data_IF_788287096000
#
_entry.id   IF_788287096000
#
_cell.length_a   1.000
_cell.length_b   1.000
_cell.length_c   1.000
_cell.angle_alpha   90.00
_cell.angle_beta   90.00
_cell.angle_gamma   90.00
#
_symmetry.space_group_name_H-M   'P 1'
#
loop_
_entity.id
_entity.type
_entity.pdbx_description
1 polymer ?
#
# COMPACT_ATOMS: atom_id res chain seq x y z
N UNK A 1 -10.54 -16.11 -40.71
CA UNK A 1 -10.44 -16.25 -39.52
C UNK A 1 -10.14 -14.41 -39.13
N UNK A 2 -11.10 -13.80 -38.52
CA UNK A 2 -11.47 -12.41 -38.43
C UNK A 2 -9.79 -12.21 -37.50
N UNK A 3 -9.08 -11.14 -37.44
CA UNK A 3 -7.93 -10.80 -36.88
C UNK A 3 -8.33 -9.90 -35.89
N UNK A 4 -8.68 -10.33 -34.91
CA UNK A 4 -9.55 -9.29 -33.64
C UNK A 4 -7.69 -8.19 -33.55
N UNK A 5 -8.27 -6.97 -33.91
CA UNK A 5 -7.24 -5.81 -33.67
C UNK A 5 -6.37 -5.99 -32.67
N UNK A 6 -5.17 -5.63 -32.60
CA UNK A 6 -3.84 -5.92 -31.24
C UNK A 6 -4.53 -5.25 -30.69
N UNK A 7 -5.36 -3.88 -30.51
CA UNK A 7 -5.62 -2.75 -29.54
C UNK A 7 -6.75 -3.22 -28.66
N UNK A 8 -8.03 -3.93 -29.41
CA UNK A 8 -8.91 -4.41 -28.81
C UNK A 8 -8.49 -5.84 -27.47
N UNK A 9 -7.22 -6.08 -28.20
CA UNK A 9 -7.04 -7.44 -27.13
C UNK A 9 -6.51 -6.83 -25.84
N UNK A 10 -5.58 -5.86 -26.04
CA UNK A 10 -4.85 -4.72 -24.93
C UNK A 10 -5.77 -4.57 -24.27
N UNK A 11 -7.77 -3.72 -24.81
CA UNK A 11 -8.22 -3.24 -24.11
C UNK A 11 -8.91 -4.23 -23.05
N UNK A 12 -9.51 -5.34 -23.67
CA UNK A 12 -9.88 -6.11 -22.62
C UNK A 12 -8.62 -7.00 -21.54
N UNK A 13 -7.56 -6.82 -21.83
CA UNK A 13 -6.67 -7.01 -21.02
C UNK A 13 -6.70 -6.18 -19.36
N UNK A 14 -6.45 -5.07 -20.12
CA UNK A 14 -6.77 -3.81 -18.85
C UNK A 14 -7.97 -3.23 -18.01
N UNK A 15 -9.17 -4.24 -19.26
CA UNK A 15 -10.15 -4.37 -18.29
C UNK A 15 -10.43 -5.12 -17.58
N UNK A 16 -10.03 -6.58 -17.98
CA UNK A 16 -9.44 -7.88 -17.04
C UNK A 16 -8.81 -7.25 -15.40
N UNK A 17 -8.02 -6.04 -15.81
CA UNK A 17 -7.32 -5.60 -14.66
C UNK A 17 -8.25 -4.58 -13.94
N UNK A 18 -9.12 -4.11 -14.59
CA UNK A 18 -10.24 -3.06 -13.85
C UNK A 18 -11.05 -3.82 -12.82
N UNK A 19 -11.35 -5.29 -13.47
CA UNK A 19 -12.08 -6.22 -12.66
C UNK A 19 -11.21 -6.50 -11.63
N UNK A 20 -9.88 -6.75 -11.53
CA UNK A 20 -8.86 -7.02 -10.21
C UNK A 20 -9.18 -6.17 -9.51
N UNK A 21 -9.13 -4.93 -9.58
CA UNK A 21 -8.81 -3.85 -8.89
C UNK A 21 -10.37 -3.68 -8.31
N UNK A 22 -11.21 -3.33 -8.81
CA UNK A 22 -12.11 -3.12 -8.57
C UNK A 22 -12.81 -4.60 -7.38
N UNK A 23 -12.47 -5.97 -7.55
CA UNK A 23 -13.09 -6.92 -6.94
C UNK A 23 -12.15 -6.72 -5.59
N UNK A 24 -10.88 -6.11 -5.83
CA UNK A 24 -9.66 -6.25 -4.46
C UNK A 24 -10.73 -4.66 -3.21
N UNK A 25 -11.20 -4.11 -3.86
CA UNK A 25 -11.69 -2.84 -2.84
C UNK A 25 -12.99 -3.35 -2.49
N UNK A 26 -13.89 -4.16 -3.12
CA UNK A 26 -14.94 -5.39 -2.46
C UNK A 26 -14.93 -6.31 -1.60
N UNK A 27 -13.99 -7.33 -2.16
CA UNK A 27 -13.45 -8.12 -1.17
C UNK A 27 -12.42 -7.94 0.28
N UNK A 28 -12.02 -6.60 0.36
CA UNK A 28 -11.51 -6.33 1.62
C UNK A 28 -12.36 -5.34 2.25
N UNK A 29 -13.72 -4.48 1.61
CA UNK A 29 -14.43 -4.59 2.39
C UNK A 29 -15.24 -5.54 3.03
N UNK A 30 -15.78 -6.50 2.30
CA UNK A 30 -16.56 -7.49 3.22
C UNK A 30 -15.41 -8.30 3.99
N UNK A 31 -14.17 -8.28 3.90
CA UNK A 31 -13.24 -9.11 4.71
C UNK A 31 -12.96 -8.31 6.18
N UNK A 32 -13.13 -6.62 6.06
CA UNK A 32 -12.91 -6.04 6.72
C UNK A 32 -14.23 -5.97 7.60
N UNK A 33 -15.66 -6.36 7.14
CA UNK A 33 -16.68 -6.57 8.29
C UNK A 33 -17.05 -7.89 8.37
N UNK A 34 -16.52 -8.95 8.03
CA UNK A 34 -16.13 -10.16 8.36
C UNK A 34 -15.03 -10.61 9.89
N UNK A 35 -14.29 -9.43 9.16
CA UNK A 35 -13.26 -9.43 10.56
C UNK A 35 -13.90 -8.80 11.81
N UNK A 36 -14.57 -7.80 12.16
CA UNK A 36 -15.28 -7.35 13.08
C UNK A 36 -16.13 -7.98 13.21
N UNK A 37 -17.44 -8.32 12.67
CA UNK A 37 -18.34 -9.62 13.13
C UNK A 37 -17.92 -11.00 14.39
N UNK A 38 -16.57 -11.54 13.57
CA UNK A 38 -16.11 -12.59 14.16
C UNK A 38 -15.09 -12.38 15.80
N UNK A 39 -15.13 -10.57 16.20
CA UNK A 39 -14.61 -10.43 17.63
C UNK A 39 -14.82 -11.00 18.45
N UNK A 40 -14.34 -11.12 19.86
CA UNK A 40 -12.72 -10.99 19.82
C UNK A 40 -11.86 -11.95 19.49
N UNK A 41 -10.98 -11.67 18.83
CA UNK A 41 -9.51 -12.54 18.04
C UNK A 41 -8.16 -12.22 19.19
N UNK A 42 -7.59 -13.48 19.37
CA UNK A 42 -6.28 -13.22 19.75
C UNK A 42 -5.16 -12.26 19.46
N UNK A 43 -4.22 -12.64 19.73
CA UNK A 43 -3.17 -11.96 18.99
C UNK A 43 -2.56 -12.56 18.16
N UNK A 44 -2.34 -13.97 17.95
CA UNK A 44 -2.10 -15.03 16.43
C UNK A 44 -3.39 -14.77 15.91
N UNK A 45 -4.55 -15.04 15.95
CA UNK A 45 -5.79 -14.79 15.28
C UNK A 45 -5.78 -13.58 14.56
N UNK A 46 -5.58 -12.67 15.14
CA UNK A 46 -5.48 -11.35 14.43
C UNK A 46 -4.25 -10.93 13.15
N UNK A 47 -3.22 -11.41 13.72
CA UNK A 47 -2.23 -11.27 13.06
C UNK A 47 -2.01 -12.57 11.85
N UNK A 48 -2.73 -13.34 11.88
CA UNK A 48 -2.89 -14.31 10.50
C UNK A 48 -4.08 -13.78 9.78
N UNK A 49 -5.39 -13.45 10.27
CA UNK A 49 -5.95 -12.54 9.24
C UNK A 49 -5.86 -11.39 8.76
N UNK A 50 -4.83 -10.67 9.03
CA UNK A 50 -4.10 -9.31 8.48
C UNK A 50 -3.20 -9.60 7.39
N UNK A 51 -2.15 -10.97 7.49
CA UNK A 51 -1.24 -11.62 6.40
C UNK A 51 -1.81 -12.01 5.48
N UNK A 52 -2.82 -12.74 5.85
CA UNK A 52 -3.50 -13.69 4.71
C UNK A 52 -4.46 -12.67 3.52
N UNK A 53 -5.08 -11.28 4.22
CA UNK A 53 -5.55 -9.86 3.32
C UNK A 53 -4.42 -10.09 2.47
N UNK A 54 -3.06 -9.67 3.64
CA UNK A 54 -2.41 -8.48 2.69
C UNK A 54 -1.37 -9.23 1.64
N UNK A 55 -1.16 -10.51 2.07
CA UNK A 55 -0.78 -11.59 0.83
C UNK A 55 -1.73 -11.58 -0.40
N UNK A 56 -3.13 -12.02 -0.07
CA UNK A 56 -4.46 -11.94 -0.91
C UNK A 56 -4.35 -10.64 -2.08
N UNK A 57 -4.31 -9.45 -1.81
CA UNK A 57 -3.63 -8.40 -2.03
C UNK A 57 -2.83 -8.15 -2.65
N UNK A 58 -1.59 -8.67 -2.72
CA UNK A 58 0.22 -8.61 -3.11
C UNK A 58 -0.23 -9.01 -4.14
N UNK A 59 -0.68 -10.85 -3.88
CA UNK A 59 -0.86 -11.64 -5.13
C UNK A 59 -1.92 -11.11 -6.34
N UNK A 60 -3.25 -10.37 -6.07
CA UNK A 60 -3.85 -9.67 -6.84
C UNK A 60 -2.84 -8.35 -7.69
N UNK A 61 -2.20 -7.64 -6.86
CA UNK A 61 -1.20 -6.82 -7.84
C UNK A 61 -0.40 -6.93 -8.29
N UNK A 62 0.27 -8.43 -7.91
CA UNK A 62 1.46 -9.23 -8.95
C UNK A 62 0.65 -9.63 -10.39
N UNK A 63 -0.15 -10.17 -10.13
CA UNK A 63 -1.21 -10.22 -11.79
C UNK A 63 -1.67 -9.66 -12.12
N UNK A 64 -1.93 -8.14 -11.25
CA UNK A 64 -2.17 -7.29 -12.54
C UNK A 64 -1.18 -6.41 -13.34
N UNK A 65 -0.12 -6.56 -12.44
CA UNK A 65 1.41 -5.80 -12.58
C UNK A 65 1.95 -6.84 -13.94
N UNK A 66 1.68 -8.07 -13.66
CA UNK A 66 2.34 -9.00 -14.98
C UNK A 66 1.24 -8.59 -16.18
N UNK A 67 0.15 -8.52 -15.92
CA UNK A 67 -1.19 -8.42 -17.53
C UNK A 67 -0.61 -6.71 -18.07
N UNK A 68 -0.36 -5.97 -17.12
CA UNK A 68 0.01 -4.48 -17.49
C UNK A 68 1.43 -4.29 -18.41
N UNK A 69 2.30 -5.29 -17.89
CA UNK A 69 3.62 -4.81 -18.40
C UNK A 69 3.69 -5.79 -19.26
N UNK A 70 3.31 -6.97 -19.37
CA UNK A 70 3.39 -7.91 -20.64
C UNK A 70 2.45 -7.90 -21.97
N UNK A 71 1.14 -7.29 -21.10
CA UNK A 71 -0.12 -7.54 -22.37
C UNK A 71 -0.18 -6.56 -23.01
N UNK A 72 -0.54 -5.04 -21.63
CA UNK A 72 -0.84 -3.68 -22.14
C UNK A 72 0.03 -3.35 -22.64
N UNK A 73 1.22 -3.28 -22.06
CA UNK A 73 2.62 -2.47 -22.08
C UNK A 73 2.35 -0.98 -21.90
N UNK A 74 1.95 -0.67 -20.94
CA UNK A 74 1.69 0.80 -20.47
C UNK A 74 2.30 1.29 -19.09
N UNK A 75 3.64 2.31 -19.15
CA UNK A 75 3.79 1.90 -17.64
C UNK A 75 3.55 3.34 -16.84
N UNK A 76 2.62 4.42 -17.63
CA UNK A 76 1.85 5.10 -16.95
C UNK A 76 1.04 4.29 -16.42
N UNK A 77 0.22 3.94 -17.14
CA UNK A 77 -0.84 2.35 -16.16
C UNK A 77 -0.48 1.50 -15.42
N UNK A 78 0.58 0.95 -15.35
CA UNK A 78 1.99 0.20 -14.66
C UNK A 78 1.59 1.17 -13.17
N UNK A 79 2.13 2.38 -13.37
CA UNK A 79 2.55 3.10 -12.54
C UNK A 79 1.54 3.89 -11.44
N UNK A 80 0.26 4.06 -11.98
CA UNK A 80 -1.23 3.88 -11.28
C UNK A 80 -1.55 2.87 -10.58
N UNK A 81 -1.56 1.63 -11.39
CA UNK A 81 -1.29 0.30 -10.83
C UNK A 81 -1.21 0.30 -9.63
N UNK A 82 0.65 0.28 -9.75
CA UNK A 82 1.09 0.55 -8.68
C UNK A 82 0.89 1.21 -7.07
N UNK A 83 0.47 2.49 -7.64
CA UNK A 83 0.05 3.55 -6.44
C UNK A 83 -1.29 2.52 -6.08
N UNK A 84 -2.54 2.58 -6.45
CA UNK A 84 -3.44 2.00 -6.59
C UNK A 84 -3.18 0.84 -5.44
N UNK A 85 -2.48 -0.52 -5.74
CA UNK A 85 -2.50 -1.25 -4.64
C UNK A 85 -2.03 -1.50 -3.59
N UNK A 86 -0.75 0.18 -3.74
CA UNK A 86 -0.15 0.32 -2.28
C UNK A 86 -0.80 1.28 -1.45
N UNK A 87 -2.37 1.91 -1.79
CA UNK A 87 -2.73 2.39 -1.21
C UNK A 87 -3.93 1.72 -0.49
N UNK A 88 -4.61 0.80 -1.25
CA UNK A 88 -5.67 -0.03 -0.87
C UNK A 88 -4.57 -0.68 0.31
N UNK A 89 -3.67 -1.38 0.07
CA UNK A 89 -2.40 -2.29 1.40
C UNK A 89 -2.21 -0.97 2.48
N UNK A 90 -2.15 0.08 2.11
CA UNK A 90 -2.01 0.76 3.42
C UNK A 90 -3.02 1.26 4.08
N UNK A 91 -4.54 1.55 3.78
CA UNK A 91 -5.78 2.13 3.88
C UNK A 91 -5.92 0.59 4.99
N UNK A 92 -5.99 -0.71 4.54
CA UNK A 92 -5.86 -1.81 5.30
C UNK A 92 -4.85 -2.09 6.18
N UNK A 93 -3.87 -1.52 6.48
CA UNK A 93 -3.03 -1.66 7.69
C UNK A 93 -3.34 -0.64 8.20
N UNK A 94 -3.62 0.50 8.27
CA UNK A 94 -4.02 1.52 9.15
C UNK A 94 -5.46 1.40 9.74
N UNK A 95 -6.29 1.01 9.01
CA UNK A 95 -7.61 0.52 9.79
C UNK A 95 -7.79 -0.09 10.62
N UNK A 96 -6.75 -1.19 10.28
CA UNK A 96 -6.36 -2.01 11.35
C UNK A 96 -5.39 -1.87 12.41
N UNK A 97 -4.53 -0.57 12.33
CA UNK A 97 -4.37 -0.32 13.77
C UNK A 97 -5.21 0.52 14.86
N UNK A 98 -6.39 1.51 13.96
CA UNK A 98 -7.24 2.01 14.89
C UNK A 98 -7.72 0.90 16.21
N UNK A 99 -7.90 -0.27 15.36
CA UNK A 99 -8.52 -1.43 15.82
C UNK A 99 -7.90 -2.05 16.99
N UNK A 100 -6.55 -1.96 16.56
CA UNK A 100 -5.98 -3.75 17.79
C UNK A 100 -5.74 -2.65 19.28
N UNK A 101 -6.17 -3.86 20.61
CA UNK A 101 -6.02 -3.04 21.62
C UNK A 101 -4.59 -3.25 22.51
N UNK A 102 -3.65 -3.81 21.63
CA UNK A 102 -2.39 -3.74 22.26
C UNK A 102 -1.21 -2.97 21.68
N UNK A 103 -1.03 -2.09 22.46
CA UNK A 103 0.55 -1.34 22.15
C UNK A 103 2.05 -2.42 21.59
N UNK A 104 2.20 -3.34 22.15
CA UNK A 104 3.34 -4.20 22.53
C UNK A 104 3.14 -4.96 21.10
N UNK A 105 2.23 -5.79 20.49
CA UNK A 105 1.71 -5.94 19.13
C UNK A 105 2.04 -5.08 18.28
N UNK A 106 1.63 -3.69 18.41
CA UNK A 106 1.77 -2.85 17.47
C UNK A 106 3.03 -2.39 17.31
N UNK A 107 4.27 -2.30 17.91
CA UNK A 107 5.50 -2.15 18.17
C UNK A 107 6.46 -3.66 17.67
N UNK A 108 5.48 -4.32 17.48
CA UNK A 108 6.02 -5.33 16.93
C UNK A 108 5.70 -5.72 15.12
N UNK A 109 4.52 -5.47 14.80
CA UNK A 109 4.14 -5.79 13.44
C UNK A 109 4.95 -4.84 12.77
N UNK A 110 5.07 -3.31 13.29
CA UNK A 110 5.71 -1.84 12.97
C UNK A 110 7.16 -2.34 12.66
N UNK A 111 7.68 -2.93 13.47
CA UNK A 111 9.18 -3.17 13.29
C UNK A 111 9.36 -4.14 12.26
N UNK A 112 8.68 -5.41 12.15
CA UNK A 112 8.81 -6.34 11.02
C UNK A 112 8.63 -5.75 10.33
N UNK A 113 7.62 -4.91 9.53
CA UNK A 113 7.39 -4.21 9.01
C UNK A 113 8.51 -3.18 8.02
N UNK A 114 8.56 -2.06 9.14
CA UNK A 114 10.17 -1.78 8.65
C UNK A 114 11.60 -2.38 8.66
N UNK A 115 11.63 -3.36 9.06
CA UNK A 115 12.55 -4.10 8.57
C UNK A 115 12.80 -5.22 7.08
N UNK A 116 11.04 -5.40 7.20
CA UNK A 116 10.79 -5.66 5.66
C UNK A 116 11.19 -5.46 4.50
N UNK A 117 11.35 -4.09 4.88
CA UNK A 117 11.25 -3.12 3.71
C UNK A 117 12.94 -2.71 3.42
N UNK A 118 13.35 -2.47 4.63
CA UNK A 118 15.01 -2.22 4.46
C UNK A 118 15.52 -3.49 4.07
N UNK A 119 15.30 -4.56 3.86
CA UNK A 119 15.63 -5.82 3.68
C UNK A 119 15.60 -6.40 2.07
N UNK A 120 14.33 -6.52 2.31
CA UNK A 120 13.70 -7.12 1.06
C UNK A 120 13.50 -6.12 -0.21
N UNK A 121 13.61 -4.88 -0.28
CA UNK A 121 13.32 -3.97 -1.64
C UNK A 121 15.26 -4.41 -1.92
N UNK A 122 16.15 -3.91 -1.08
CA UNK A 122 17.58 -4.00 -1.83
C UNK A 122 17.81 -5.34 -2.05
N UNK A 123 16.96 -6.51 -1.68
CA UNK A 123 17.39 -7.73 -2.14
C UNK A 123 16.66 -7.58 -3.41
N UNK A 124 15.27 -7.75 -3.58
CA UNK A 124 14.81 -7.97 -4.99
C UNK A 124 15.66 -7.10 -5.67
N UNK A 125 16.12 -5.98 -5.91
CA UNK A 125 16.82 -5.46 -6.42
C UNK A 125 18.50 -6.38 -7.06
N UNK A 126 18.80 -6.87 -5.95
CA UNK A 126 20.09 -7.40 -6.47
C UNK A 126 20.60 -8.55 -7.77
N UNK A 127 21.31 -8.47 -8.20
CA UNK A 127 21.01 -9.37 -9.05
C UNK A 127 21.47 -11.08 -9.29
N UNK A 128 21.35 -11.42 -7.99
CA UNK A 128 21.70 -12.34 -7.15
C UNK A 128 19.80 -13.00 -7.35
N UNK A 129 18.77 -12.40 -7.19
CA UNK A 129 17.25 -12.16 -6.73
C UNK A 129 17.56 -12.33 -8.68
N UNK A 130 17.73 -11.31 -9.65
CA UNK A 130 17.36 -11.18 -10.68
C UNK A 130 17.58 -12.76 -11.34
N UNK A 131 18.78 -13.29 -11.45
CA UNK A 131 19.14 -14.54 -11.87
C UNK A 131 18.47 -15.61 -11.39
N UNK A 132 17.65 -15.82 -9.95
CA UNK A 132 16.72 -16.54 -9.41
C UNK A 132 15.48 -16.40 -10.31
N UNK A 133 15.13 -14.99 -10.73
CA UNK A 133 13.75 -14.94 -11.31
C UNK A 133 14.24 -15.77 -12.18
N UNK A 134 14.95 -15.25 -13.26
CA UNK A 134 15.65 -16.24 -14.97
C UNK A 134 15.45 -17.30 -15.08
N UNK A 135 15.83 -17.83 -13.88
CA UNK A 135 16.03 -19.29 -13.77
C UNK A 135 14.78 -20.06 -13.34
N UNK A 136 14.33 -19.64 -12.30
CA UNK A 136 12.54 -20.38 -11.60
C UNK A 136 11.87 -20.17 -12.49
N UNK A 137 11.48 -18.74 -12.95
CA UNK A 137 10.42 -18.33 -13.65
C UNK A 137 10.35 -17.75 -15.41
N UNK A 138 11.79 -17.85 -15.60
CA UNK A 138 11.87 -17.64 -17.28
C UNK A 138 11.95 -16.08 -17.36
N UNK A 139 12.38 -14.97 -16.15
CA UNK A 139 11.99 -13.82 -16.21
C UNK A 139 12.55 -12.81 -17.09
N UNK A 140 11.89 -12.06 -18.34
CA UNK A 140 12.50 -11.79 -19.85
C UNK A 140 13.40 -10.78 -19.83
N UNK A 141 13.11 -10.00 -18.71
CA UNK A 141 13.39 -8.43 -19.26
C UNK A 141 15.29 -8.57 -18.09
N UNK A 142 15.39 -7.74 -18.78
CA UNK A 142 16.78 -6.77 -18.37
C UNK A 142 17.18 -6.34 -16.83
N UNK A 143 18.50 -6.52 -16.27
CA UNK A 143 18.60 -6.20 -15.03
C UNK A 143 17.59 -4.47 -14.49
N UNK A 144 18.39 -3.65 -15.83
CA UNK A 144 17.76 -2.29 -15.44
C UNK A 144 16.34 -1.96 -15.21
N UNK A 145 16.00 -2.68 -16.53
CA UNK A 145 14.39 -2.74 -16.59
C UNK A 145 13.68 -3.03 -15.28
N UNK A 146 13.86 -4.40 -14.70
CA UNK A 146 14.01 -4.20 -13.14
C UNK A 146 13.98 -3.82 -12.28
N UNK A 147 15.51 -3.45 -12.04
CA UNK A 147 15.76 -2.57 -11.03
C UNK A 147 14.38 -1.17 -11.10
N UNK A 148 14.66 -0.27 -12.25
CA UNK A 148 13.45 0.63 -12.26
C UNK A 148 12.21 0.27 -11.59
N UNK A 149 11.58 -1.06 -12.45
CA UNK A 149 10.51 -1.71 -11.69
C UNK A 149 10.34 -1.59 -10.38
N UNK A 150 11.46 -2.24 -9.86
CA UNK A 150 11.66 -2.28 -8.44
C UNK A 150 11.45 -0.90 -7.68
N UNK A 151 12.41 0.04 -8.02
CA UNK A 151 12.31 1.43 -7.86
C UNK A 151 11.10 1.96 -7.49
N UNK A 152 10.16 2.20 -8.99
CA UNK A 152 9.00 3.27 -9.20
C UNK A 152 8.14 2.25 -8.16
N UNK A 153 8.25 0.84 -8.19
CA UNK A 153 7.47 0.17 -6.49
C UNK A 153 7.51 0.80 -5.49
N UNK A 154 8.82 0.94 -5.05
CA UNK A 154 9.53 1.48 -3.73
C UNK A 154 8.90 2.90 -3.62
N UNK A 155 8.75 3.70 -4.62
CA UNK A 155 8.55 5.33 -4.72
C UNK A 155 6.74 5.26 -5.01
N UNK A 156 6.50 4.95 -5.27
CA UNK A 156 4.64 4.87 -4.92
C UNK A 156 4.52 4.76 -3.41
N UNK A 157 5.02 2.98 -3.16
CA UNK A 157 4.65 3.10 -1.61
C UNK A 157 4.60 3.89 -0.80
N UNK A 158 5.89 4.55 -0.65
CA UNK A 158 6.40 5.63 -0.29
C UNK A 158 5.54 7.14 -0.10
N UNK A 159 5.06 6.97 -1.50
CA UNK A 159 3.70 8.45 -1.86
C UNK A 159 2.33 7.88 -0.71
N UNK A 160 2.03 6.18 -1.73
CA UNK A 160 1.11 6.03 -0.85
C UNK A 160 0.67 5.77 1.11
N UNK A 161 2.16 5.61 1.49
CA UNK A 161 2.16 5.39 2.87
C UNK A 161 1.88 6.97 3.99
N UNK A 162 2.56 7.49 3.09
CA UNK A 162 2.51 9.21 3.50
C UNK A 162 1.33 10.11 3.39
N UNK A 163 0.53 9.77 2.20
CA UNK A 163 -0.71 10.31 1.73
C UNK A 163 -2.17 9.37 3.00
N UNK A 164 -1.49 8.27 3.40
CA UNK A 164 -2.66 7.23 4.02
C UNK A 164 -2.30 7.86 5.41
N UNK A 165 -1.14 7.87 5.85
CA UNK A 165 -1.04 8.60 7.19
C UNK A 165 -1.54 9.99 7.35
N UNK A 166 -0.95 10.96 6.69
CA UNK A 166 -1.48 12.03 6.67
C UNK A 166 -3.17 11.88 6.88
N UNK A 167 -3.71 11.88 6.12
CA UNK A 167 -4.93 11.21 5.54
C UNK A 167 -6.33 10.56 7.16
N UNK A 168 -5.29 9.41 7.47
CA UNK A 168 -5.51 8.94 9.26
C UNK A 168 -5.68 9.93 10.12
N UNK A 169 -4.21 10.44 10.55
CA UNK A 169 -4.31 11.58 11.67
C UNK A 169 -5.29 12.70 11.30
N UNK A 170 -5.37 13.25 9.78
CA UNK A 170 -6.46 13.82 9.80
C UNK A 170 -7.45 14.07 10.24
N UNK A 171 -8.50 13.27 9.83
CA UNK A 171 -9.38 12.40 10.23
C UNK A 171 -9.68 12.07 11.62
N UNK A 172 -8.71 11.40 12.51
CA UNK A 172 -8.52 11.56 13.43
C UNK A 172 -8.84 12.45 14.46
N UNK A 173 -8.39 13.81 13.54
CA UNK A 173 -8.12 15.24 14.64
C UNK A 173 -9.79 15.65 14.44
N UNK A 174 -9.83 15.96 13.06
CA UNK A 174 -11.55 16.45 12.22
C UNK A 174 -12.49 15.71 12.99
N UNK A 175 -12.85 14.15 13.18
CA UNK A 175 -13.92 13.76 14.23
C UNK A 175 -13.74 13.45 15.48
N UNK A 176 -12.80 13.96 15.98
CA UNK A 176 -12.50 14.13 17.58
C UNK A 176 -13.01 15.49 17.49
N UNK A 177 -12.19 16.82 17.51
CA UNK A 177 -12.65 17.79 17.28
C UNK A 177 -13.87 18.33 16.79
N UNK A 178 -14.35 17.43 15.67
CA UNK A 178 -15.32 17.57 14.95
C UNK A 178 -17.18 17.83 15.43
N UNK A 179 -18.42 18.33 14.82
CA UNK A 179 -19.68 18.24 15.01
C UNK A 179 -19.82 16.55 15.24
N UNK A 180 -19.57 15.89 14.46
CA UNK A 180 -19.80 14.41 14.24
C UNK A 180 -19.05 14.23 14.67
N UNK A 181 -18.50 13.49 16.13
CA UNK A 181 -18.09 12.99 16.69
C UNK A 181 -19.25 12.34 17.44
N UNK A 182 -20.83 12.59 17.50
CA UNK A 182 -21.56 11.94 18.02
C UNK A 182 -21.86 10.84 17.06
N UNK A 183 -21.77 10.75 16.05
CA UNK A 183 -22.16 9.67 14.82
C UNK A 183 -21.31 8.76 14.81
N UNK A 184 -19.13 8.75 15.24
CA UNK A 184 -18.61 7.84 15.25
C UNK A 184 -17.86 7.64 17.03
N UNK A 185 -18.53 7.54 17.31
CA UNK A 185 -18.12 7.28 19.29
C UNK A 185 -16.73 6.61 19.34
N UNK A 186 -16.17 5.45 18.28
CA UNK A 186 -15.02 5.59 18.58
C UNK A 186 -13.76 6.56 18.68
N UNK A 187 -14.37 7.51 17.83
CA UNK A 187 -12.99 8.80 17.96
C UNK A 187 -13.44 9.57 19.14
N UNK A 188 -14.50 9.64 19.66
CA UNK A 188 -14.54 9.90 21.12
C UNK A 188 -13.90 9.68 22.38
N UNK A 189 -13.05 8.69 22.23
CA UNK A 189 -12.00 8.34 23.36
C UNK A 189 -12.35 8.36 24.76
N UNK A 190 -14.22 8.31 25.39
CA UNK A 190 -14.29 8.54 26.04
C UNK A 190 -13.54 7.29 27.42
N UNK A 191 -12.95 7.40 28.25
CA UNK A 191 -12.28 6.62 28.96
C UNK A 191 -13.52 5.67 29.47
N UNK A 192 -12.91 4.26 29.12
CA UNK A 192 -14.03 3.42 29.83
C UNK A 192 -12.86 2.43 30.55
N UNK A 193 -13.27 1.58 31.09
CA UNK A 193 -12.29 0.98 31.90
C UNK A 193 -12.35 -0.61 31.29
N UNK A 194 -12.88 -0.71 30.24
CA UNK A 194 -12.51 -1.90 29.03
C UNK A 194 -11.77 -0.89 27.30
N UNK A 195 -11.53 -0.09 27.66
CA UNK A 195 -10.90 1.21 26.58
C UNK A 195 -9.94 2.05 26.88
N UNK A 196 -8.85 1.68 27.06
CA UNK A 196 -7.70 2.42 27.56
C UNK A 196 -7.06 3.64 26.64
N UNK A 197 -7.48 3.60 25.88
CA UNK A 197 -6.88 4.73 24.66
C UNK A 197 -7.30 5.99 24.64
N UNK A 198 -6.71 7.10 24.55
CA UNK A 198 -6.86 8.11 24.30
C UNK A 198 -6.82 8.60 23.02
N UNK A 199 -7.18 9.88 23.11
CA UNK A 199 -6.73 10.68 21.61
C UNK A 199 -5.51 10.92 21.53
N UNK A 200 -4.64 11.41 22.31
CA UNK A 200 -3.26 12.16 22.77
C UNK A 200 -2.26 10.54 22.67
N UNK A 201 -2.73 9.71 23.25
CA UNK A 201 -1.75 8.20 22.79
C UNK A 201 -1.79 7.42 21.48
N UNK A 202 -3.16 8.03 21.11
CA UNK A 202 -3.27 7.08 19.43
C UNK A 202 -2.67 8.14 18.15
N UNK A 203 -2.64 9.50 19.08
CA UNK A 203 -2.43 10.15 18.21
C UNK A 203 -0.41 10.66 18.05
N UNK A 204 0.11 10.28 19.62
CA UNK A 204 1.06 10.34 19.86
C UNK A 204 2.42 8.80 18.96
N UNK A 205 1.28 7.71 18.91
CA UNK A 205 1.74 6.58 18.96
C UNK A 205 1.82 6.77 17.52
N UNK A 206 0.34 7.18 16.79
CA UNK A 206 0.55 6.52 15.26
C UNK A 206 2.11 7.90 14.45
N UNK A 207 2.04 9.02 15.17
CA UNK A 207 3.22 10.30 14.67
C UNK A 207 4.45 9.21 15.13
N UNK A 208 4.96 8.47 15.94
CA UNK A 208 5.86 7.85 16.29
C UNK A 208 5.85 6.98 15.05
N UNK A 209 4.80 5.86 15.17
CA UNK A 209 5.09 5.30 13.30
C UNK A 209 5.26 5.63 12.39
N UNK A 210 4.91 6.59 12.20
CA UNK A 210 5.27 7.25 11.35
C UNK A 210 6.44 7.97 10.52
N UNK A 211 7.22 8.16 11.83
CA UNK A 211 8.71 8.90 12.30
C UNK A 211 9.51 7.37 12.03
N UNK A 212 8.75 5.83 12.03
CA UNK A 212 9.99 4.98 12.16
C UNK A 212 9.97 4.53 10.87
N UNK A 213 8.16 4.72 9.89
CA UNK A 213 8.26 4.45 8.24
C UNK A 213 8.93 5.26 7.66
N UNK A 214 9.09 6.72 8.17
CA UNK A 214 10.07 7.36 7.09
C UNK A 214 11.83 7.22 7.33
N UNK A 215 11.73 6.86 8.53
CA UNK A 215 13.88 6.53 8.65
C UNK A 215 13.61 5.39 8.12
N UNK A 216 12.65 4.29 7.65
CA UNK A 216 13.26 3.06 7.37
C UNK A 216 12.79 3.15 5.75
N UNK A 217 12.65 4.06 5.13
CA UNK A 217 12.10 4.38 4.19
C UNK A 217 13.75 5.14 3.49
N UNK A 218 13.91 5.71 4.38
CA UNK A 218 15.04 6.57 4.08
C UNK A 218 16.55 5.67 3.95
N UNK A 219 16.61 4.70 5.03
CA UNK A 219 17.77 3.82 4.97
C UNK A 219 17.63 2.48 4.10
N UNK A 220 16.24 2.79 3.56
CA UNK A 220 15.99 1.96 2.02
C UNK A 220 17.00 2.07 0.90
N UNK A 221 16.33 3.81 0.86
CA UNK A 221 16.57 4.72 0.13
C UNK A 221 18.40 4.83 -0.60
N UNK A 222 18.83 5.03 0.90
CA UNK A 222 20.05 5.11 1.04
C UNK A 222 20.83 3.88 0.62
N UNK A 223 20.58 2.53 0.87
CA UNK A 223 21.10 1.29 0.54
C UNK A 223 20.88 1.20 -1.20
N UNK A 224 19.64 1.48 -1.41
CA UNK A 224 19.57 1.00 -2.93
C UNK A 224 20.59 1.99 -3.80
N UNK A 225 20.64 3.23 -3.30
CA UNK A 225 21.89 4.24 -3.71
C UNK A 225 22.87 3.86 -4.13
N UNK A 226 23.70 3.66 -2.58
CA UNK A 226 24.86 3.14 -2.58
C UNK A 226 25.29 1.68 -3.17
N UNK A 227 24.83 0.89 -2.92
CA UNK A 227 24.53 -0.46 -3.02
C UNK A 227 24.12 -0.82 -4.95
N UNK A 228 23.10 -0.19 -5.60
CA UNK A 228 22.90 -0.55 -6.66
C UNK A 228 22.81 1.03 -7.86
N UNK A 229 23.55 2.28 -7.23
CA UNK A 229 23.28 3.20 -8.06
C UNK A 229 22.14 4.32 -8.69
N UNK A 230 20.66 3.30 -7.64
CA UNK A 230 19.71 3.57 -8.22
C UNK A 230 19.22 4.66 -6.93
N UNK A 231 18.39 6.00 -8.17
CA UNK A 231 17.84 7.06 -7.09
C UNK A 231 16.31 7.18 -7.26
N UNK A 232 15.95 5.96 -6.17
CA UNK A 232 14.39 5.85 -6.10
C UNK A 232 13.60 7.20 -6.55
N UNK A 233 13.59 8.58 -6.17
CA UNK A 233 13.15 9.53 -6.13
C UNK A 233 13.38 9.89 -7.41
N UNK A 234 14.55 10.18 -8.10
CA UNK A 234 14.66 10.66 -9.48
C UNK A 234 14.35 9.76 -10.41
N UNK A 235 14.00 8.62 -10.22
CA UNK A 235 12.96 7.70 -10.97
C UNK A 235 11.41 7.61 -11.14
N UNK A 236 11.22 7.70 -9.86
CA UNK A 236 9.56 8.15 -9.78
C UNK A 236 9.38 9.60 -10.21
N UNK A 237 10.45 10.58 -9.94
CA UNK A 237 10.07 11.99 -10.60
C UNK A 237 9.85 11.99 -12.23
N UNK A 238 10.85 11.15 -12.66
CA UNK A 238 11.40 11.36 -14.06
C UNK A 238 9.78 10.46 -15.00
N UNK A 239 9.18 10.06 -14.79
CA UNK A 239 7.94 8.91 -14.73
C UNK A 239 7.21 10.25 -14.88
N UNK A 240 6.82 11.00 -13.73
CA UNK A 240 6.02 11.83 -14.09
C UNK A 240 6.18 13.21 -14.93
N UNK A 241 7.25 13.50 -15.11
CA UNK A 241 7.92 14.15 -16.59
C UNK A 241 7.85 13.57 -17.65
N UNK A 242 7.98 12.08 -18.24
CA UNK A 242 8.13 11.76 -19.27
C UNK A 242 6.46 11.49 -19.36
N UNK A 243 5.45 10.87 -18.38
CA UNK A 243 3.94 11.04 -18.69
C UNK A 243 3.25 12.42 -17.43
N UNK A 244 2.85 13.63 -17.74
CA UNK A 244 2.61 14.69 -17.10
C UNK A 244 1.30 14.71 -16.44
N UNK A 245 0.38 13.84 -17.48
CA UNK A 245 -0.89 13.36 -17.17
C UNK A 245 -0.60 12.62 -15.73
N UNK A 246 -0.06 11.67 -15.25
CA UNK A 246 0.17 11.02 -13.99
C UNK A 246 0.14 11.93 -12.92
N UNK A 247 0.57 13.23 -13.01
CA UNK A 247 0.81 14.02 -11.60
C UNK A 247 -1.42 14.74 -11.75
N UNK A 248 -1.64 14.51 -11.94
CA UNK A 248 -3.48 15.16 -12.11
C UNK A 248 -3.71 13.64 -11.48
N UNK A 249 -3.65 12.67 -12.53
CA UNK A 249 -4.39 11.10 -12.18
C UNK A 249 -3.92 10.61 -10.86
N UNK A 250 -2.73 11.08 -10.25
CA UNK A 250 -2.03 10.16 -8.80
C UNK A 250 -2.95 11.61 -7.92
N UNK A 251 -2.95 13.22 -7.93
CA UNK A 251 -3.61 13.46 -7.42
C UNK A 251 -5.25 13.73 -6.83
N UNK A 252 -6.04 13.41 -7.89
CA UNK A 252 -7.18 13.26 -7.66
C UNK A 252 -7.19 11.44 -6.67
N UNK A 253 -6.41 10.62 -7.39
CA UNK A 253 -6.73 9.14 -6.68
C UNK A 253 -5.68 9.48 -5.08
N UNK A 254 -5.20 9.87 -4.80
CA UNK A 254 -4.44 10.70 -3.30
C UNK A 254 -5.65 11.27 -2.85
N UNK A 255 -6.40 12.05 -3.33
CA UNK A 255 -7.09 12.98 -2.48
C UNK A 255 -8.45 12.33 -1.99
N UNK A 256 -8.94 11.84 -3.23
CA UNK A 256 -9.85 10.62 -3.09
C UNK A 256 -9.69 9.52 -1.70
N UNK A 257 -8.58 9.09 -2.10
CA UNK A 257 -8.26 8.13 -0.66
C UNK A 257 -7.97 8.99 0.83
N UNK A 258 -7.64 9.75 0.87
CA UNK A 258 -7.08 10.85 1.94
C UNK A 258 -8.41 11.32 2.48
N UNK A 259 -9.72 11.46 1.33
CA UNK A 259 -11.19 12.19 1.61
C UNK A 259 -11.78 10.26 2.11
N UNK A 260 -11.86 9.47 1.57
CA UNK A 260 -12.78 8.37 1.75
C UNK A 260 -12.07 7.48 2.98
N UNK A 261 -10.86 7.37 3.34
CA UNK A 261 -10.51 6.50 4.37
C UNK A 261 -11.35 6.63 5.25
N UNK A 262 -12.50 7.24 6.04
CA UNK A 262 -13.11 7.45 6.56
C UNK A 262 -14.38 5.92 6.30
N UNK A 263 -15.43 5.95 4.99
CA UNK A 263 -15.69 4.96 4.99
C UNK A 263 -15.55 3.76 5.11
N UNK A 264 -14.01 3.08 5.68
CA UNK A 264 -13.50 2.19 5.74
C UNK A 264 -13.44 1.77 7.52
N UNK A 265 -13.57 2.74 8.13
CA UNK A 265 -13.19 3.13 9.27
C UNK A 265 -14.62 3.33 10.25
N UNK A 266 -15.83 3.57 9.71
CA UNK A 266 -17.18 3.31 10.19
C UNK A 266 -17.44 1.95 9.88
#
# INVERSE_FOLDING_TARGET
>A
SKRIPASWLRFLWFMTCLGIACFSLIAGQAYASLYLSTLPHTSLDAGTWVYSWVITVQLLAQVSFFILGAKVRSRALLFLYKLFFQLVYHIFYRNLFARLRSPSQFATVQLLSSISVVIIFPLQMSRSWHRLLQIVVGYPQPWEDHADNVATSFYVRGLAQNVTMVGFLGWLTILHFGPNQHVYPFFRFTPSPDDPYTFQLTFLASCAIWGSELLSSLLARLIMNLAFKVDVSQIGLDEMREYPELVPACGTFLSYVACRALELIS
#
